data_IF_916273192051
#
_entry.id   IF_916273192051
#
_cell.length_a   1.000
_cell.length_b   1.000
_cell.length_c   1.000
_cell.angle_alpha   90.00
_cell.angle_beta   90.00
_cell.angle_gamma   90.00
#
_symmetry.space_group_name_H-M   'P 1'
#
loop_
_entity.id
_entity.type
_entity.pdbx_description
1 polymer ?
#
# COMPACT_ATOMS: atom_id res chain seq x y z
N UNK A 1 6.69 11.13 25.56
CA UNK A 1 5.73 10.14 25.28
C UNK A 1 4.31 10.31 25.55
N UNK A 2 3.43 11.17 25.13
CA UNK A 2 2.21 11.38 25.30
C UNK A 2 1.31 10.22 25.37
N UNK A 3 1.20 9.33 24.14
CA UNK A 3 0.56 8.61 24.52
C UNK A 3 1.15 6.86 24.17
N UNK A 4 1.53 6.47 25.38
CA UNK A 4 2.41 5.04 25.34
C UNK A 4 1.87 4.27 24.70
N UNK A 5 0.47 3.64 25.26
CA UNK A 5 -0.47 2.26 24.44
C UNK A 5 -0.36 2.41 22.91
N UNK A 6 -0.60 3.64 22.29
CA UNK A 6 -0.96 3.78 21.20
C UNK A 6 0.51 4.08 20.45
N UNK A 7 1.39 4.31 21.13
CA UNK A 7 2.33 4.48 20.29
C UNK A 7 3.21 2.80 20.13
N UNK A 8 3.27 2.36 21.22
CA UNK A 8 3.19 0.58 21.45
C UNK A 8 2.47 -0.07 20.09
N UNK A 9 1.44 -0.02 20.25
CA UNK A 9 0.75 -0.58 19.27
C UNK A 9 1.08 -0.27 17.88
N UNK A 10 1.21 0.81 17.81
CA UNK A 10 1.69 1.52 16.49
C UNK A 10 2.96 0.88 15.71
N UNK A 11 3.58 0.78 16.88
CA UNK A 11 4.79 0.36 16.89
C UNK A 11 4.53 -1.42 16.16
N UNK A 12 4.31 -2.07 16.91
CA UNK A 12 3.87 -3.45 17.07
C UNK A 12 3.28 -3.79 15.33
N UNK A 13 2.43 -3.06 14.87
CA UNK A 13 1.47 -3.11 13.37
C UNK A 13 2.86 -2.73 12.51
N UNK A 14 3.22 -1.28 12.87
CA UNK A 14 4.54 -0.63 11.90
C UNK A 14 5.60 -2.04 11.13
N UNK A 15 6.08 -2.62 12.57
CA UNK A 15 7.06 -3.89 12.49
C UNK A 15 6.13 -5.18 11.88
N UNK A 16 5.60 -5.54 11.95
CA UNK A 16 4.52 -6.68 11.29
C UNK A 16 4.73 -6.38 9.73
N UNK A 17 3.78 -5.25 9.29
CA UNK A 17 3.31 -5.04 8.19
C UNK A 17 4.52 -4.52 7.27
N UNK A 18 5.46 -3.99 8.15
CA UNK A 18 6.61 -3.39 7.54
C UNK A 18 7.91 -4.64 7.28
N UNK A 19 7.40 -5.67 8.13
CA UNK A 19 8.41 -7.16 7.82
C UNK A 19 8.01 -7.58 6.43
N UNK A 20 6.47 -7.71 6.34
CA UNK A 20 5.61 -8.40 5.11
C UNK A 20 6.39 -7.63 3.76
N UNK A 21 6.38 -6.17 4.28
CA UNK A 21 6.27 -5.32 2.37
C UNK A 21 7.77 -5.76 2.65
N UNK A 22 8.75 -5.39 3.17
CA UNK A 22 10.09 -5.41 3.36
C UNK A 22 10.59 -6.47 2.66
N UNK A 23 10.25 -8.22 3.51
CA UNK A 23 10.64 -9.30 3.06
C UNK A 23 9.70 -9.50 0.96
N UNK A 24 8.88 -9.29 0.99
CA UNK A 24 8.21 -9.34 -0.18
C UNK A 24 9.17 -8.48 -1.36
N UNK A 25 9.01 -7.29 -1.00
CA UNK A 25 10.05 -6.31 -2.14
C UNK A 25 11.49 -6.73 -2.32
N UNK A 26 12.10 -7.62 -1.39
CA UNK A 26 13.28 -8.50 -1.34
C UNK A 26 13.38 -9.41 -2.18
N UNK A 27 12.45 -9.89 -1.91
CA UNK A 27 12.61 -11.90 -2.56
C UNK A 27 11.67 -10.99 -3.90
N UNK A 28 11.45 -9.97 -4.44
CA UNK A 28 10.99 -9.77 -5.86
C UNK A 28 12.30 -8.81 -6.41
N UNK A 29 12.77 -8.54 -6.09
CA UNK A 29 14.51 -7.91 -6.52
C UNK A 29 15.69 -9.35 -6.37
N UNK A 30 15.28 -10.22 -5.98
CA UNK A 30 16.10 -11.60 -5.61
C UNK A 30 15.17 -12.77 -6.79
N UNK A 31 13.83 -12.78 -6.94
CA UNK A 31 13.16 -13.63 -7.97
C UNK A 31 12.92 -12.50 -9.22
N UNK A 32 12.66 -12.98 -10.53
CA UNK A 32 12.89 -12.29 -11.49
C UNK A 32 11.49 -11.30 -11.80
N UNK A 33 10.84 -10.85 -10.82
CA UNK A 33 10.03 -9.92 -10.77
C UNK A 33 9.89 -8.47 -11.82
N UNK A 34 9.31 -8.59 -13.04
CA UNK A 34 9.62 -8.25 -14.37
C UNK A 34 8.49 -7.50 -15.06
N UNK A 35 8.33 -7.25 -15.95
CA UNK A 35 7.09 -7.16 -16.93
C UNK A 35 6.13 -8.22 -17.44
N UNK A 36 6.75 -9.43 -16.99
CA UNK A 36 6.09 -10.91 -17.41
C UNK A 36 5.37 -11.14 -16.45
N UNK A 37 6.06 -10.71 -15.20
CA UNK A 37 5.05 -11.56 -14.06
C UNK A 37 4.03 -10.15 -13.76
N UNK A 38 4.16 -9.07 -13.85
CA UNK A 38 3.22 -8.18 -13.50
C UNK A 38 1.75 -8.50 -14.24
N UNK A 39 2.30 -8.51 -15.84
CA UNK A 39 1.62 -8.45 -16.98
C UNK A 39 0.45 -10.37 -17.28
N UNK A 40 1.29 -11.17 -16.45
CA UNK A 40 0.85 -12.27 -15.90
C UNK A 40 -0.26 -11.96 -15.07
N UNK A 41 -0.12 -11.35 -14.11
CA UNK A 41 -0.92 -10.94 -12.64
C UNK A 41 -2.04 -10.41 -13.20
N UNK A 42 -2.08 -9.53 -13.93
CA UNK A 42 -3.14 -8.11 -14.84
C UNK A 42 -3.80 -8.76 -15.08
N UNK A 43 -3.31 -9.91 -16.19
CA UNK A 43 -4.25 -10.74 -17.30
C UNK A 43 -5.13 -12.00 -16.62
N UNK A 44 -4.18 -12.79 -14.95
CA UNK A 44 -5.56 -12.77 -14.50
C UNK A 44 -6.47 -12.40 -13.85
N UNK A 45 -6.35 -11.33 -13.61
CA UNK A 45 -7.11 -10.30 -12.82
C UNK A 45 -8.21 -9.63 -13.94
N UNK A 46 -7.89 -9.60 -15.57
CA UNK A 46 -9.00 -9.13 -16.22
C UNK A 46 -9.53 -10.57 -16.87
N UNK A 47 -9.25 -12.32 -16.81
CA UNK A 47 -10.17 -12.93 -16.62
C UNK A 47 -11.16 -13.49 -15.37
N UNK A 48 -11.32 -12.76 -14.43
CA UNK A 48 -12.48 -12.62 -13.46
C UNK A 48 -13.03 -11.58 -13.92
N UNK A 49 -13.18 -10.98 -14.75
CA UNK A 49 -14.47 -9.91 -15.53
C UNK A 49 -15.66 -10.78 -15.89
N UNK A 50 -16.80 -9.69 -16.01
CA UNK A 50 -17.77 -10.39 -16.18
C UNK A 50 -17.88 -11.17 -17.76
N UNK A 51 -17.38 -10.57 -18.49
CA UNK A 51 -17.65 -11.16 -20.11
C UNK A 51 -16.27 -12.48 -19.78
N UNK A 52 -15.22 -12.42 -19.07
CA UNK A 52 -14.70 -13.41 -19.29
C UNK A 52 -15.01 -14.91 -18.66
N UNK A 53 -15.37 -14.47 -17.25
CA UNK A 53 -16.27 -15.54 -16.20
C UNK A 53 -17.55 -16.21 -17.66
N UNK A 54 -18.50 -15.14 -17.93
CA UNK A 54 -19.38 -15.55 -18.68
C UNK A 54 -18.56 -16.73 -20.12
N UNK A 55 -17.75 -16.86 -20.42
CA UNK A 55 -17.26 -17.36 -21.78
C UNK A 55 -16.49 -18.52 -20.83
N UNK A 56 -15.79 -18.25 -19.61
CA UNK A 56 -14.96 -19.23 -19.18
C UNK A 56 -15.78 -20.36 -18.02
N UNK A 57 -16.48 -19.91 -17.17
CA UNK A 57 -17.29 -20.46 -15.82
C UNK A 57 -19.10 -20.53 -16.43
N UNK A 58 -19.56 -19.67 -17.59
CA UNK A 58 -20.74 -19.06 -17.24
C UNK A 58 -22.04 -18.25 -16.87
N UNK A 59 -22.97 -18.16 -16.85
CA UNK A 59 -23.20 -16.61 -15.88
C UNK A 59 -23.53 -17.27 -14.66
N UNK A 60 -23.73 -17.70 -13.72
CA UNK A 60 -23.57 -18.34 -12.48
C UNK A 60 -22.22 -17.49 -11.61
N UNK A 61 -20.83 -17.82 -12.85
CA UNK A 61 -19.97 -16.82 -12.31
C UNK A 61 -19.83 -15.62 -12.43
N UNK A 62 -20.44 -15.24 -14.14
CA UNK A 62 -20.04 -13.69 -14.36
C UNK A 62 -21.29 -13.07 -13.37
N UNK A 63 -22.07 -13.48 -12.60
CA UNK A 63 -23.09 -12.83 -11.49
C UNK A 63 -22.42 -11.86 -10.78
N UNK A 64 -20.62 -13.15 -10.54
CA UNK A 64 -20.15 -12.25 -9.47
C UNK A 64 -18.40 -11.78 -9.56
N UNK A 65 -18.79 -10.59 -10.54
CA UNK A 65 -17.25 -10.92 -11.25
C UNK A 65 -16.05 -10.19 -10.31
N UNK A 66 -15.26 -10.21 -9.85
CA UNK A 66 -14.17 -10.08 -9.01
C UNK A 66 -13.41 -8.40 -9.06
N UNK A 67 -13.34 -8.22 -10.69
CA UNK A 67 -13.35 -7.26 -11.30
C UNK A 67 -14.31 -6.82 -12.54
N UNK A 68 -14.56 -4.98 -11.73
CA UNK A 68 -14.64 -4.47 -12.43
C UNK A 68 -14.54 -3.87 -14.35
N UNK A 69 -15.65 -3.86 -14.75
CA UNK A 69 -15.28 -3.03 -16.38
C UNK A 69 -14.47 -1.84 -16.01
N UNK A 70 -14.66 -1.29 -16.00
CA UNK A 70 -13.82 0.31 -15.05
C UNK A 70 -12.67 -0.03 -15.01
N UNK A 71 -12.09 -1.05 -13.88
CA UNK A 71 -10.83 -1.49 -13.24
C UNK A 71 -10.12 -2.56 -14.68
N UNK A 72 -10.84 -3.10 -15.19
CA UNK A 72 -10.42 -3.83 -16.52
C UNK A 72 -9.81 -3.11 -17.89
N UNK A 73 -10.89 -1.85 -17.77
CA UNK A 73 -10.27 -0.39 -18.76
C UNK A 73 -8.77 0.16 -18.41
N UNK A 74 -8.45 0.48 -17.06
CA UNK A 74 -7.32 0.54 -16.38
C UNK A 74 -6.60 -0.68 -17.06
N UNK A 75 -6.40 -1.50 -16.50
CA UNK A 75 -5.77 -2.57 -16.61
C UNK A 75 -4.83 -2.58 -17.95
N UNK A 76 -6.27 -2.44 -19.41
CA UNK A 76 -5.68 -2.74 -20.73
C UNK A 76 -4.91 -1.51 -20.98
N UNK A 77 -5.41 -0.14 -21.04
CA UNK A 77 -5.03 0.59 -21.23
C UNK A 77 -3.90 1.42 -20.57
N UNK A 78 -3.83 0.99 -19.34
CA UNK A 78 -2.33 1.90 -18.64
C UNK A 78 -1.52 0.69 -18.20
N UNK A 79 -1.95 -0.10 -17.33
CA UNK A 79 -1.29 -0.93 -16.82
C UNK A 79 -0.27 -1.75 -17.30
N UNK A 80 -0.85 -2.79 -18.52
CA UNK A 80 -0.37 -3.71 -19.22
C UNK A 80 0.17 -2.98 -20.25
N UNK A 81 0.23 -2.35 -20.68
CA UNK A 81 1.44 -1.51 -21.71
C UNK A 81 2.45 -1.27 -20.93
N UNK A 82 2.15 -0.44 -19.75
CA UNK A 82 3.25 0.19 -19.11
C UNK A 82 4.00 -1.11 -18.02
N UNK A 83 3.80 -2.58 -18.08
CA UNK A 83 3.95 -3.31 -16.80
C UNK A 83 5.13 -3.48 -16.32
N UNK A 84 6.64 -2.86 -17.14
CA UNK A 84 7.91 -3.19 -16.84
C UNK A 84 8.30 -1.81 -15.78
N UNK A 85 7.17 -0.32 -16.26
CA UNK A 85 7.82 0.37 -15.16
C UNK A 85 6.86 0.17 -13.79
N UNK A 86 5.55 -0.57 -13.72
CA UNK A 86 4.78 -1.10 -12.53
C UNK A 86 5.62 -2.24 -11.94
N UNK A 87 6.28 -3.00 -12.67
CA UNK A 87 7.56 -3.77 -11.99
C UNK A 87 7.95 -3.30 -11.00
N UNK A 88 8.58 -2.51 -11.60
CA UNK A 88 9.89 -1.84 -11.14
C UNK A 88 8.89 -0.73 -10.08
N UNK A 89 8.59 -0.18 -10.03
CA UNK A 89 7.57 1.08 -9.08
C UNK A 89 6.98 -0.20 -7.47
N UNK A 90 6.46 -1.55 -8.41
CA UNK A 90 5.53 -2.37 -7.07
C UNK A 90 7.02 -2.47 -6.61
N UNK A 91 8.16 -3.34 -6.70
CA UNK A 91 9.05 -4.20 -6.16
C UNK A 91 9.84 -3.06 -5.40
N UNK A 92 10.29 -2.17 -5.88
CA UNK A 92 10.41 -0.78 -5.07
C UNK A 92 10.28 0.00 -4.19
N UNK A 93 8.74 0.09 -4.82
CA UNK A 93 7.76 0.94 -3.40
C UNK A 93 7.49 -0.44 -2.33
N UNK A 94 7.71 -1.66 -2.29
CA UNK A 94 7.52 -2.76 -1.21
C UNK A 94 8.43 -2.94 -0.69
N UNK A 95 9.84 -2.58 -1.06
CA UNK A 95 11.20 -2.39 0.00
C UNK A 95 10.67 -0.87 0.84
N UNK A 96 10.75 0.09 0.23
CA UNK A 96 10.34 1.61 0.53
C UNK A 96 9.72 1.51 1.85
N UNK A 97 8.30 1.28 1.28
CA UNK A 97 7.06 0.87 2.14
C UNK A 97 7.55 0.10 3.60
N UNK A 98 8.24 -0.76 3.37
CA UNK A 98 8.73 -1.97 4.62
C UNK A 98 9.78 -1.46 5.24
N UNK A 99 10.66 -0.62 4.37
CA UNK A 99 11.82 0.34 5.38
C UNK A 99 11.10 1.19 6.62
N UNK A 100 10.06 2.68 5.67
CA UNK A 100 9.20 3.48 6.13
C UNK A 100 8.72 2.80 6.95
N UNK A 101 7.95 2.26 7.18
CA UNK A 101 7.25 1.68 8.21
C UNK A 101 7.90 1.04 9.68
N UNK A 102 9.10 0.39 8.90
CA UNK A 102 9.84 -0.38 10.44
C UNK A 102 10.62 0.53 11.23
N UNK A 103 11.41 1.59 10.25
CA UNK A 103 12.17 2.86 10.81
C UNK A 103 11.31 3.94 11.28
N UNK A 104 9.89 3.87 11.28
CA UNK A 104 9.05 5.07 11.52
C UNK A 104 9.07 5.76 10.76
N UNK A 105 9.50 6.34 9.41
CA UNK A 105 10.50 7.07 8.39
C UNK A 105 9.58 7.25 7.89
N UNK A 106 8.54 8.84 7.19
CA UNK A 106 7.69 8.78 6.64
C UNK A 106 6.11 8.09 6.69
N UNK A 107 6.29 7.70 8.08
CA UNK A 107 5.40 6.44 8.51
C UNK A 107 3.79 6.72 7.72
N UNK A 108 3.30 7.65 8.09
CA UNK A 108 1.90 7.71 7.67
C UNK A 108 1.81 7.53 6.05
N UNK A 109 3.00 8.18 5.53
CA UNK A 109 3.01 8.21 4.15
C UNK A 109 3.16 7.04 3.27
N UNK A 110 3.95 6.04 4.36
CA UNK A 110 4.49 4.68 3.61
C UNK A 110 3.05 3.96 4.00
N UNK A 111 2.86 4.01 5.20
CA UNK A 111 0.82 3.31 5.37
C UNK A 111 0.03 4.09 4.41
N UNK A 112 0.12 5.17 3.82
CA UNK A 112 -0.87 5.17 2.51
C UNK A 112 -0.55 4.41 1.48
N UNK A 113 0.76 4.58 0.94
CA UNK A 113 0.94 3.73 -0.28
C UNK A 113 1.05 2.15 -0.05
N UNK A 114 1.42 1.70 1.15
CA UNK A 114 1.09 0.25 1.16
C UNK A 114 -0.48 0.10 1.20
N UNK A 115 -1.44 0.66 1.68
CA UNK A 115 -3.24 0.80 1.48
C UNK A 115 -3.46 0.96 0.14
N UNK A 116 -2.66 1.88 -0.92
CA UNK A 116 -2.99 2.54 -2.05
C UNK A 116 -2.41 1.23 -2.97
N UNK A 117 -1.14 0.45 -2.68
CA UNK A 117 -0.98 -0.86 -3.27
C UNK A 117 -1.90 -1.92 -3.16
N UNK A 118 -2.66 -2.67 -1.93
CA UNK A 118 -3.61 -3.46 -1.62
C UNK A 118 -4.76 -3.57 -2.16
N UNK A 119 -5.17 -2.09 -2.37
CA UNK A 119 -5.97 -1.62 -3.11
C UNK A 119 -6.12 -2.43 -4.46
N UNK A 120 -4.94 -1.42 -5.23
CA UNK A 120 -4.79 -1.95 -6.62
C UNK A 120 -4.78 -3.62 -6.73
N UNK A 121 -4.34 -4.47 -5.66
CA UNK A 121 -4.24 -6.32 -5.66
C UNK A 121 -5.90 -6.75 -5.47
N UNK A 122 -6.63 -5.46 -4.40
CA UNK A 122 -7.96 -6.15 -4.08
C UNK A 122 -8.99 -5.68 -5.47
N UNK A 123 -8.69 -4.74 -6.18
CA UNK A 123 -9.46 -4.15 -7.21
C UNK A 123 -9.14 -5.13 -8.59
N UNK A 124 -7.97 -6.06 -8.86
CA UNK A 124 -7.27 -6.99 -9.77
C UNK A 124 -8.00 -8.30 -9.17
N UNK A 125 -9.02 -8.44 -8.26
CA UNK A 125 -9.38 -10.07 -7.79
C UNK A 125 -9.05 -10.60 -7.12
N UNK A 126 -7.53 -9.96 -6.46
CA UNK A 126 -6.85 -10.96 -5.29
C UNK A 126 -7.42 -10.28 -3.60
N UNK A 127 -8.44 -11.00 -3.09
CA UNK A 127 -8.93 -10.97 -1.83
C UNK A 127 -8.23 -11.06 -0.66
N UNK A 128 -7.35 -12.03 -1.12
CA UNK A 128 -6.81 -12.92 0.43
C UNK A 128 -6.69 -12.10 1.70
N UNK A 129 -5.42 -11.66 1.81
CA UNK A 129 -4.80 -11.19 3.43
C UNK A 129 -5.16 -9.43 2.82
N UNK A 130 -4.74 -8.78 1.77
CA UNK A 130 -4.93 -7.39 1.53
C UNK A 130 -6.28 -6.65 2.19
N UNK A 131 -7.22 -7.02 2.42
CA UNK A 131 -8.52 -6.73 3.09
C UNK A 131 -7.66 -6.25 4.71
N UNK A 132 -7.59 -7.04 5.03
CA UNK A 132 -6.97 -7.12 6.22
C UNK A 132 -5.87 -6.41 6.79
N UNK A 133 -4.34 -6.14 5.78
CA UNK A 133 -3.80 -5.52 5.82
C UNK A 133 -4.09 -3.61 5.69
N UNK A 134 -5.06 -3.72 4.47
CA UNK A 134 -5.80 -1.93 4.33
C UNK A 134 -5.87 -1.69 5.96
N UNK A 135 -7.25 -2.36 6.86
CA UNK A 135 -7.68 -2.20 7.80
C UNK A 135 -6.91 -1.54 8.92
N UNK A 136 -5.43 -2.29 8.46
CA UNK A 136 -4.32 -2.27 9.42
C UNK A 136 -3.71 -1.10 9.20
N UNK A 137 -3.73 -0.50 7.93
CA UNK A 137 -2.88 0.42 7.58
C UNK A 137 -4.10 2.29 7.93
N UNK A 138 -5.19 1.44 7.70
CA UNK A 138 -5.75 2.45 8.44
C UNK A 138 -6.00 3.10 9.57
N UNK A 139 -5.60 1.94 10.59
CA UNK A 139 -5.64 2.14 12.16
C UNK A 139 -4.34 2.87 12.41
N UNK A 140 -3.07 2.43 11.84
CA UNK A 140 -1.79 2.96 11.37
C UNK A 140 -2.11 4.86 11.43
N UNK A 141 -2.53 5.33 10.27
CA UNK A 141 -2.96 6.36 9.95
C UNK A 141 -4.20 7.17 10.71
N UNK A 142 -4.67 6.57 11.76
CA UNK A 142 -5.89 7.07 12.44
C UNK A 142 -4.93 7.53 13.43
N UNK A 143 -4.09 6.52 14.25
CA UNK A 143 -3.13 6.43 15.09
C UNK A 143 -2.76 7.85 15.12
N UNK A 144 -2.51 8.62 13.22
CA UNK A 144 -1.42 9.89 13.53
C UNK A 144 -0.36 9.88 14.56
N UNK A 145 -0.05 10.98 15.17
CA UNK A 145 0.92 11.60 16.16
C UNK A 145 1.53 10.20 16.66
N UNK A 146 1.23 9.79 17.34
CA UNK A 146 0.80 8.33 17.96
C UNK A 146 2.02 7.47 17.23
N UNK A 147 1.60 7.27 16.00
CA UNK A 147 2.48 6.15 14.80
C UNK A 147 3.90 6.32 14.78
N UNK A 148 4.26 7.30 14.72
CA UNK A 148 5.93 7.48 14.79
C UNK A 148 6.33 8.35 15.94
N UNK A 149 6.08 8.43 17.23
CA UNK A 149 6.85 8.74 18.54
C UNK A 149 7.67 8.06 18.99
N UNK A 150 7.59 6.53 18.50
CA UNK A 150 9.16 5.69 18.59
C UNK A 150 9.53 5.47 17.19
N UNK A 151 10.09 6.16 16.40
CA UNK A 151 10.45 5.83 15.20
C UNK A 151 11.39 7.64 14.40
N UNK A 152 12.20 7.10 13.82
CA UNK A 152 13.20 8.59 13.13
C UNK A 152 11.96 10.02 13.11
N UNK A 153 10.92 9.63 12.51
CA UNK A 153 9.76 10.46 12.17
C UNK A 153 10.10 11.33 13.05
N UNK A 154 10.10 11.16 14.61
CA UNK A 154 10.14 11.94 15.60
C UNK A 154 11.54 13.34 15.66
N UNK A 155 12.41 12.54 14.96
CA UNK A 155 13.99 13.57 15.00
C UNK A 155 13.59 14.89 14.01
N UNK A 156 13.42 14.08 12.50
CA UNK A 156 13.13 15.32 11.72
C UNK A 156 12.00 15.90 11.43
N UNK A 157 11.13 15.35 11.69
CA UNK A 157 9.50 16.40 11.29
C UNK A 157 9.65 17.66 11.71
N UNK A 158 10.12 17.58 13.23
CA UNK A 158 10.58 19.33 13.44
C UNK A 158 11.01 19.97 12.51
N UNK A 159 12.19 19.39 12.09
CA UNK A 159 12.97 20.42 11.12
C UNK A 159 12.27 20.75 10.01
N UNK A 160 11.47 19.25 9.51
CA UNK A 160 10.90 19.25 7.91
C UNK A 160 9.55 20.42 8.15
N UNK A 161 8.63 20.59 9.13
CA UNK A 161 7.97 21.17 9.22
C UNK A 161 8.20 22.86 9.54
N UNK A 162 9.38 22.68 10.38
CA UNK A 162 9.70 24.10 10.37
C UNK A 162 10.54 24.99 9.11
N UNK A 163 10.87 24.21 8.01
CA UNK A 163 11.41 24.42 6.75
C UNK A 163 10.09 24.76 5.91
N UNK A 164 8.70 23.72 6.02
CA UNK A 164 7.53 24.05 5.34
C UNK A 164 6.79 24.02 5.70
N UNK A 165 6.22 25.08 6.42
CA UNK A 165 5.18 25.48 7.39
C UNK A 165 3.90 25.38 7.00
N UNK A 166 3.65 24.73 5.70
CA UNK A 166 2.15 24.71 5.30
C UNK A 166 2.05 23.07 5.50
N UNK A 167 2.71 22.29 5.51
CA UNK A 167 2.54 20.92 6.17
C UNK A 167 1.76 21.33 7.70
N UNK A 168 1.62 22.02 8.24
CA UNK A 168 0.90 22.20 9.37
C UNK A 168 -0.13 22.37 9.33
N UNK A 169 -0.69 23.62 8.33
CA UNK A 169 -1.93 23.63 8.10
C UNK A 169 -2.52 22.72 7.69
N UNK A 170 -4.33 23.11 8.15
CA UNK A 170 -5.61 22.27 7.17
C UNK A 170 -5.18 20.84 7.71
N UNK A 171 -5.87 20.50 6.79
CA UNK A 171 -5.89 19.03 6.39
C UNK A 171 -4.55 17.69 6.39
N UNK A 172 -2.76 18.47 5.95
CA UNK A 172 -1.70 17.93 6.10
C UNK A 172 -0.95 17.65 7.64
N UNK A 173 -2.06 18.57 8.40
CA UNK A 173 -1.53 18.41 9.93
C UNK A 173 -1.80 16.85 10.66
N UNK A 174 -2.47 15.83 10.18
CA UNK A 174 -3.12 14.79 10.38
C UNK A 174 -1.78 14.09 9.78
N UNK A 175 -1.00 13.88 8.95
CA UNK A 175 -0.14 12.96 8.15
C UNK A 175 1.27 13.61 8.77
N UNK A 176 1.14 15.18 9.44
CA UNK A 176 2.77 15.74 9.71
C UNK A 176 2.37 16.10 11.08
N UNK A 177 1.73 15.02 11.70
CA UNK A 177 1.58 16.26 13.34
C UNK A 177 3.13 17.07 13.84
N UNK A 178 2.50 18.18 14.35
CA UNK A 178 3.29 19.03 15.04
C UNK A 178 2.91 18.43 16.85
N UNK A 179 4.01 17.61 17.47
CA UNK A 179 3.59 18.05 18.60
C UNK A 179 4.69 19.24 19.50
N UNK A 180 3.18 20.20 19.63
CA UNK A 180 3.78 21.33 21.06
C UNK A 180 4.20 20.63 22.06
#
# INVERSE_FOLDING_TARGET
>A
MKHPIKAIIALLLRLYFGYEFLTAGIGKWQTGFDAKAVGGFLKGGLAQTHDALLASKGAAAATHANVTDTWAWLINHVFLPNAGIFAIVVKSGEVLIGLGLILGCFTTLAAFFAMTMNFCFLLTGTVSTNPQMVIGFLIIIAMGAASYEIGLDRFFMKTLIAKFPRLSKGYLRTPFPIEQ
#
